data_IF_971249297250
#
_entry.id   IF_971249297250
#
_cell.length_a   1.000
_cell.length_b   1.000
_cell.length_c   1.000
_cell.angle_alpha   90.00
_cell.angle_beta   90.00
_cell.angle_gamma   90.00
#
_symmetry.space_group_name_H-M   'P 1'
#
loop_
_entity.id
_entity.type
_entity.pdbx_description
1 polymer ?
#
# COMPACT_ATOMS: atom_id res chain seq x y z
N UNK A 1 25.09 -14.56 14.08
CA UNK A 1 24.43 -15.14 12.86
C UNK A 1 23.82 -14.42 11.85
N UNK A 2 23.80 -14.07 11.13
CA UNK A 2 23.20 -13.04 10.59
C UNK A 2 21.92 -13.33 9.72
N UNK A 3 20.94 -12.97 10.32
CA UNK A 3 19.77 -13.28 9.93
C UNK A 3 19.13 -12.66 8.14
N UNK A 4 19.97 -13.40 7.33
CA UNK A 4 20.47 -13.28 5.76
C UNK A 4 18.53 -13.22 5.95
N UNK A 5 17.87 -11.63 5.21
CA UNK A 5 16.52 -11.78 5.03
C UNK A 5 16.80 -12.85 3.32
N UNK A 6 15.63 -13.93 3.46
CA UNK A 6 16.09 -14.38 2.04
C UNK A 6 15.03 -13.93 1.38
N UNK A 7 15.77 -13.25 0.16
CA UNK A 7 15.07 -13.16 -1.03
C UNK A 7 13.92 -13.78 -1.04
N UNK A 8 12.69 -13.70 -1.95
CA UNK A 8 11.85 -14.70 -2.42
C UNK A 8 11.36 -15.81 -1.24
N UNK A 9 11.42 -14.97 -0.55
CA UNK A 9 10.75 -15.82 1.47
C UNK A 9 9.77 -15.38 1.94
N UNK A 10 8.76 -15.58 2.44
CA UNK A 10 7.80 -15.04 3.24
C UNK A 10 6.48 -16.13 4.36
N UNK A 11 5.92 -15.52 4.45
CA UNK A 11 5.17 -16.40 5.92
C UNK A 11 3.33 -16.53 5.51
N UNK A 12 2.84 -17.22 5.51
CA UNK A 12 1.82 -17.31 5.18
C UNK A 12 0.63 -17.62 6.75
N UNK A 13 -0.28 -16.87 7.37
CA UNK A 13 -0.83 -17.20 8.22
C UNK A 13 -2.37 -17.58 8.06
N UNK A 14 -3.36 -18.04 8.59
CA UNK A 14 -4.44 -18.45 8.46
C UNK A 14 -5.71 -16.71 8.91
N UNK A 15 -6.49 -16.78 8.14
CA UNK A 15 -7.05 -15.71 8.11
C UNK A 15 -8.07 -16.08 9.00
N UNK A 16 -8.02 -15.85 10.25
CA UNK A 16 -9.16 -15.73 11.30
C UNK A 16 -10.21 -14.75 11.05
N UNK A 17 -10.00 -13.95 9.94
CA UNK A 17 -11.58 -13.00 9.97
C UNK A 17 -12.01 -13.06 8.78
N UNK A 18 -11.96 -14.79 8.17
CA UNK A 18 -12.64 -14.89 6.79
C UNK A 18 -14.48 -14.56 6.99
N UNK A 19 -14.62 -13.74 6.21
CA UNK A 19 -16.08 -13.03 6.16
C UNK A 19 -17.19 -13.84 5.19
N UNK A 20 -16.28 -14.08 4.26
CA UNK A 20 -17.17 -14.78 3.39
C UNK A 20 -15.90 -15.82 1.97
N UNK A 21 -16.70 -16.48 1.05
CA UNK A 21 -15.72 -17.42 0.18
C UNK A 21 -15.28 -16.46 -0.28
N UNK A 22 -15.21 -14.86 -0.51
CA UNK A 22 -14.18 -14.31 -1.40
C UNK A 22 -13.05 -13.83 -1.09
N UNK A 23 -12.72 -14.30 0.40
CA UNK A 23 -11.94 -13.59 1.25
C UNK A 23 -10.87 -15.21 1.27
N UNK A 24 -9.50 -14.62 1.51
CA UNK A 24 -8.64 -15.83 1.28
C UNK A 24 -8.45 -16.00 2.58
N UNK A 25 -8.51 -17.39 2.34
CA UNK A 25 -7.70 -18.36 3.61
C UNK A 25 -6.56 -18.54 4.09
N UNK A 26 -5.79 -17.85 3.46
CA UNK A 26 -4.28 -17.25 4.16
C UNK A 26 -4.04 -16.30 3.55
N UNK A 27 -3.41 -15.11 4.30
CA UNK A 27 -2.85 -13.88 4.43
C UNK A 27 -1.33 -13.76 4.66
N UNK A 28 -0.51 -13.31 4.14
CA UNK A 28 0.84 -12.63 4.85
C UNK A 28 1.78 -11.51 3.84
N UNK A 29 2.85 -11.92 4.51
CA UNK A 29 3.93 -10.89 3.69
C UNK A 29 5.29 -12.07 2.88
N UNK A 30 5.28 -11.89 1.63
CA UNK A 30 6.79 -12.15 1.07
C UNK A 30 7.72 -11.00 0.51
N UNK A 31 8.90 -11.41 0.70
CA UNK A 31 10.17 -10.80 0.05
C UNK A 31 9.99 -11.24 -1.15
N UNK A 32 9.89 -10.24 -2.30
CA UNK A 32 10.18 -11.16 -3.81
C UNK A 32 11.53 -9.50 -4.47
N UNK A 33 12.37 -10.16 -4.94
CA UNK A 33 13.59 -8.90 -5.40
C UNK A 33 13.75 -8.06 -4.37
N UNK A 34 13.78 -7.87 -3.19
CA UNK A 34 13.82 -6.96 -2.47
C UNK A 34 12.92 -5.98 -1.99
N UNK A 35 11.75 -6.27 -2.33
CA UNK A 35 10.71 -5.44 -2.16
C UNK A 35 9.56 -6.58 -1.22
N UNK A 36 9.17 -5.89 -0.14
CA UNK A 36 7.98 -6.36 0.93
C UNK A 36 6.72 -6.33 -0.25
N UNK A 37 6.25 -7.71 -0.53
CA UNK A 37 4.75 -7.71 -1.01
C UNK A 37 3.59 -8.58 0.15
N UNK A 38 2.55 -8.13 -0.42
CA UNK A 38 1.91 -8.91 0.18
C UNK A 38 1.25 -10.11 -0.46
N UNK A 39 0.87 -11.25 0.33
CA UNK A 39 0.59 -12.41 -0.35
C UNK A 39 -0.72 -12.96 -0.20
N UNK A 40 -1.89 -13.20 -0.58
CA UNK A 40 -2.95 -14.11 -0.70
C UNK A 40 -3.08 -15.85 -0.55
N UNK A 41 -3.67 -16.29 -0.36
CA UNK A 41 -3.65 -17.72 -0.89
C UNK A 41 -5.25 -18.42 -0.77
N UNK A 42 -5.99 -19.10 -1.15
CA UNK A 42 -7.03 -19.67 -1.42
C UNK A 42 -6.85 -21.19 -1.54
N UNK A 43 -7.63 -22.20 -0.86
CA UNK A 43 -8.06 -23.21 -1.04
C UNK A 43 -8.61 -23.47 -1.71
N UNK A 44 -8.20 -24.22 -2.99
CA UNK A 44 -9.39 -24.40 -3.79
C UNK A 44 -9.41 -26.50 -4.15
N UNK A 45 -10.32 -26.80 -5.08
CA UNK A 45 -9.88 -28.06 -5.61
C UNK A 45 -10.61 -27.85 -6.67
N UNK A 46 -10.05 -28.98 -7.10
CA UNK A 46 -9.75 -29.55 -9.00
C UNK A 46 -9.95 -30.78 -8.99
N UNK A 47 -10.02 -31.21 -10.53
CA UNK A 47 -10.08 -33.05 -10.68
C UNK A 47 -8.32 -33.55 -9.58
N UNK A 48 -7.41 -32.81 -9.79
CA UNK A 48 -6.41 -33.21 -9.66
C UNK A 48 -6.28 -33.38 -7.82
N UNK A 49 -6.65 -33.05 -7.23
CA UNK A 49 -6.75 -32.73 -5.86
C UNK A 49 -6.96 -31.04 -5.05
N UNK A 50 -6.56 -30.46 -4.19
CA UNK A 50 -6.45 -29.50 -3.40
C UNK A 50 -4.94 -28.44 -3.38
N UNK A 51 -5.38 -27.40 -3.93
CA UNK A 51 -4.65 -26.34 -4.34
C UNK A 51 -4.74 -25.04 -3.67
N UNK A 52 -3.30 -24.38 -3.34
CA UNK A 52 -3.05 -22.91 -2.92
C UNK A 52 -2.95 -21.84 -4.39
N UNK A 53 -4.54 -21.15 -4.72
CA UNK A 53 -4.39 -20.46 -5.42
C UNK A 53 -3.91 -19.13 -4.67
N UNK A 54 -2.67 -18.66 -5.43
CA UNK A 54 -1.62 -17.57 -4.41
C UNK A 54 -2.11 -16.07 -5.60
N UNK A 55 -2.06 -15.24 -5.05
CA UNK A 55 -1.96 -14.26 -5.38
C UNK A 55 -1.13 -13.23 -4.58
N UNK A 56 -0.17 -12.00 -5.09
CA UNK A 56 0.89 -11.66 -4.70
C UNK A 56 0.52 -9.78 -5.52
N UNK A 57 0.25 -9.05 -4.12
CA UNK A 57 0.67 -7.84 -4.59
C UNK A 57 0.84 -6.65 -3.81
N UNK A 58 1.37 -5.46 -4.28
CA UNK A 58 2.33 -4.92 -3.59
C UNK A 58 1.86 -4.00 -2.67
N UNK A 59 2.83 -4.14 -1.40
CA UNK A 59 2.10 -4.10 0.00
C UNK A 59 1.74 -2.27 -0.14
N UNK A 60 0.71 -1.94 0.05
CA UNK A 60 -0.03 -0.47 0.03
C UNK A 60 0.79 0.48 0.96
N UNK A 61 1.02 -0.64 2.02
CA UNK A 61 2.32 0.33 3.15
C UNK A 61 3.71 1.25 2.61
N UNK A 62 3.83 0.32 1.18
CA UNK A 62 5.17 1.03 0.55
C UNK A 62 4.71 2.16 -0.19
N UNK A 63 3.35 2.63 -0.46
CA UNK A 63 3.06 3.85 -1.08
C UNK A 63 3.16 5.48 -0.36
N UNK A 64 3.33 4.78 1.15
CA UNK A 64 3.19 6.11 1.90
C UNK A 64 4.46 6.76 2.47
N UNK A 65 5.85 6.03 2.01
CA UNK A 65 7.12 6.24 2.52
C UNK A 65 7.62 7.19 1.56
N UNK A 66 6.73 7.94 0.66
CA UNK A 66 7.66 9.10 -0.21
C UNK A 66 6.91 10.51 -0.01
N UNK A 67 5.71 10.52 0.63
CA UNK A 67 4.72 11.82 1.18
C UNK A 67 5.61 12.17 2.28
N UNK A 68 7.13 12.95 2.13
CA UNK A 68 7.51 14.40 2.78
C UNK A 68 6.05 15.25 2.73
N UNK A 69 5.84 15.29 3.84
CA UNK A 69 4.54 16.76 4.19
C UNK A 69 4.74 17.69 3.12
N UNK A 70 4.04 17.68 2.39
CA UNK A 70 3.80 18.67 1.51
C UNK A 70 3.63 20.07 2.20
N UNK A 71 4.81 20.34 2.53
CA UNK A 71 4.38 22.10 3.77
C UNK A 71 3.83 22.70 2.43
N UNK A 72 2.36 22.78 2.91
CA UNK A 72 2.05 24.04 1.76
C UNK A 72 2.76 24.99 1.88
N UNK A 73 3.41 25.33 0.92
CA UNK A 73 4.30 26.75 0.67
C UNK A 73 2.93 28.23 1.31
N UNK A 74 3.33 28.39 2.22
CA UNK A 74 2.45 29.82 2.74
C UNK A 74 2.85 30.35 1.60
N UNK A 75 1.86 30.95 1.24
CA UNK A 75 2.08 32.52 0.62
C UNK A 75 2.63 33.56 0.79
N UNK A 76 3.53 33.83 -0.21
CA UNK A 76 4.53 34.71 0.96
C UNK A 76 3.59 36.05 0.79
N UNK A 77 3.77 36.95 2.32
CA UNK A 77 2.99 38.37 2.47
C UNK A 77 3.00 39.02 1.29
N UNK A 78 3.54 39.11 0.68
CA UNK A 78 3.23 39.89 -0.63
C UNK A 78 2.45 38.92 -1.94
N UNK A 79 2.39 37.75 -1.80
CA UNK A 79 1.42 37.02 -2.37
C UNK A 79 0.06 37.83 -2.52
N UNK A 80 -0.11 37.23 -0.70
CA UNK A 80 -1.44 37.60 -0.42
C UNK A 80 -1.84 39.40 -0.67
N UNK A 81 -0.89 40.42 -0.14
CA UNK A 81 -0.84 41.48 -0.77
C UNK A 81 -1.22 42.13 -2.02
N UNK A 82 -1.18 41.43 -3.35
CA UNK A 82 -1.45 41.30 -4.73
C UNK A 82 -3.03 40.63 -5.02
N UNK A 83 -2.95 39.85 -4.01
CA UNK A 83 -4.40 38.92 -4.21
C UNK A 83 -5.68 40.07 -3.57
N UNK A 84 -4.95 40.75 -2.33
CA UNK A 84 -5.73 41.51 -2.16
C UNK A 84 -6.15 42.96 -2.87
N UNK A 85 -5.11 43.47 -3.26
CA UNK A 85 -4.71 44.92 -3.75
C UNK A 85 -5.87 44.58 -5.45
N UNK A 86 -6.00 42.69 -6.09
CA UNK A 86 -6.30 42.87 -7.39
C UNK A 86 -7.76 42.78 -6.60
N UNK A 87 -8.40 41.97 -5.89
CA UNK A 87 -9.55 42.17 -5.41
C UNK A 87 -10.12 43.34 -5.12
N UNK A 88 -9.78 44.51 -4.43
CA UNK A 88 -10.15 45.46 -4.34
C UNK A 88 -9.96 46.55 -5.76
N UNK A 89 -9.35 45.68 -6.71
CA UNK A 89 -9.71 46.52 -7.96
C UNK A 89 -10.84 46.06 -8.91
N UNK A 90 -11.07 44.85 -8.55
CA UNK A 90 -12.51 43.98 -9.14
C UNK A 90 -13.91 44.80 -8.41
N UNK A 91 -14.02 45.21 -7.69
CA UNK A 91 -14.86 45.88 -6.97
C UNK A 91 -15.27 47.14 -7.08
N UNK A 92 -14.67 48.30 -7.90
CA UNK A 92 -14.37 49.51 -8.18
C UNK A 92 -15.62 49.39 -9.84
#
# INVERSE_FOLDING_TARGET
>A
MSDQQRDNAGALFLNKHRQSDKAPDYVGTIHVGGREMEISAWVKDDRSGEFLSLKVQPSSASSQKGRAPRYQRRPTPEQVARAEAQRARMMR
#
